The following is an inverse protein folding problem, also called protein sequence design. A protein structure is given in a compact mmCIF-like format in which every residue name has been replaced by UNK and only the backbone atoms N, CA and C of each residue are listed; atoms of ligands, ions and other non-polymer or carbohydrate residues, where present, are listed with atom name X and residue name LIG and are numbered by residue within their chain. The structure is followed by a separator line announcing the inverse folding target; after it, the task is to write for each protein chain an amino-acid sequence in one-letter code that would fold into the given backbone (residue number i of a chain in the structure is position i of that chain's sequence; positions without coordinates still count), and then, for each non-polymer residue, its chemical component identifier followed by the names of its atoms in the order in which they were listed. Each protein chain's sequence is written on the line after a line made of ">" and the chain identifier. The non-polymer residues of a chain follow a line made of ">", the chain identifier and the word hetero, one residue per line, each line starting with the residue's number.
data_IF_497476321562
#
_entry.id   IF_497476321562
#
_cell.length_a   1.000
_cell.length_b   1.000
_cell.length_c   1.000
_cell.angle_alpha   90.00
_cell.angle_beta   90.00
_cell.angle_gamma   90.00
#
_symmetry.space_group_name_H-M   'P 1'
#
loop_
_entity.id
_entity.type
_entity.pdbx_description
1 polymer ?
#
# COMPACT_ATOMS: atom_id res chain seq x y z
N UNK A 1 12.97 -31.20 -14.22
CA UNK A 1 14.04 -29.55 -15.04
C UNK A 1 12.45 -28.99 -15.34
N UNK A 2 12.06 -28.38 -14.11
CA UNK A 2 11.35 -26.61 -14.09
C UNK A 2 10.97 -26.81 -12.93
N UNK A 3 12.27 -25.85 -12.01
CA UNK A 3 11.76 -25.15 -11.11
C UNK A 3 11.09 -24.02 -11.57
N UNK A 4 9.98 -23.55 -11.19
CA UNK A 4 8.65 -22.75 -11.55
C UNK A 4 9.38 -21.34 -11.33
N UNK A 5 9.62 -21.22 -11.72
CA UNK A 5 9.94 -19.20 -12.02
C UNK A 5 9.28 -18.71 -11.49
N UNK A 6 9.40 -18.12 -10.01
CA UNK A 6 8.61 -17.50 -9.07
C UNK A 6 9.26 -16.04 -9.16
N UNK A 7 10.20 -15.50 -10.03
CA UNK A 7 10.85 -14.46 -10.07
C UNK A 7 9.75 -13.29 -9.04
N UNK A 8 10.25 -12.76 -7.95
CA UNK A 8 10.18 -11.62 -7.44
C UNK A 8 11.00 -10.09 -7.76
N UNK A 9 10.16 -9.92 -8.52
CA UNK A 9 10.80 -8.38 -9.38
C UNK A 9 10.35 -7.06 -8.48
N UNK A 10 11.32 -6.07 -8.40
CA UNK A 10 10.89 -4.72 -7.19
C UNK A 10 10.44 -3.88 -8.38
N UNK A 11 9.10 -3.61 -8.29
CA UNK A 11 8.53 -2.68 -9.85
C UNK A 11 9.08 -1.08 -8.87
N UNK A 12 9.03 -0.86 -7.58
CA UNK A 12 9.44 0.19 -7.26
C UNK A 12 9.55 0.45 -5.72
N UNK A 13 10.43 1.38 -5.43
CA UNK A 13 11.16 1.46 -4.00
C UNK A 13 10.96 3.13 -3.44
N UNK A 14 10.08 3.08 -2.37
CA UNK A 14 9.86 4.62 -2.64
C UNK A 14 10.41 4.37 -1.01
N UNK A 15 11.08 5.76 -0.86
CA UNK A 15 12.04 5.91 0.56
C UNK A 15 11.41 6.54 1.46
N UNK A 16 10.76 7.17 1.39
CA UNK A 16 9.78 7.86 2.71
C UNK A 16 8.37 8.10 2.20
N UNK A 17 7.31 7.25 3.07
CA UNK A 17 6.12 7.09 3.16
C UNK A 17 5.40 6.82 4.70
N UNK A 18 4.33 7.56 4.88
CA UNK A 18 3.49 7.64 5.72
C UNK A 18 2.53 6.91 6.10
N UNK A 19 2.18 6.38 6.78
CA UNK A 19 0.85 5.38 7.19
C UNK A 19 0.28 6.01 8.52
N UNK A 20 -1.13 5.71 8.02
CA UNK A 20 -2.17 6.72 8.88
C UNK A 20 -3.01 5.45 9.31
N UNK A 21 -3.48 5.68 10.62
CA UNK A 21 -4.87 4.84 11.47
C UNK A 21 -6.17 5.48 10.43
N UNK A 22 -6.86 4.77 9.51
CA UNK A 22 -7.91 5.07 9.49
C UNK A 22 -9.12 4.10 9.58
N UNK A 23 -10.27 4.95 10.61
CA UNK A 23 -10.94 4.12 10.96
C UNK A 23 -12.33 2.84 10.14
N UNK A 24 -12.58 2.16 10.52
CA UNK A 24 -13.08 0.84 9.21
C UNK A 24 -14.21 1.65 8.68
N UNK A 25 -14.62 1.42 7.87
CA UNK A 25 -15.59 2.09 7.13
C UNK A 25 -17.06 2.13 7.49
N UNK A 26 -17.45 3.31 7.56
CA UNK A 26 -19.03 3.29 8.10
C UNK A 26 -19.87 4.54 6.65
N UNK A 27 -20.36 3.05 6.01
CA UNK A 27 -21.33 3.65 4.95
C UNK A 27 -20.77 4.28 3.96
N UNK A 28 -20.42 3.19 2.65
CA UNK A 28 -20.77 4.24 1.12
C UNK A 28 -20.56 5.54 0.52
N UNK A 29 -19.60 6.00 1.54
CA UNK A 29 -19.10 7.29 1.63
C UNK A 29 -16.81 7.28 1.02
N UNK A 30 -16.30 7.11 -0.04
CA UNK A 30 -15.10 7.46 -0.37
C UNK A 30 -14.32 7.85 0.42
N UNK A 31 -13.12 7.53 0.37
CA UNK A 31 -12.21 8.04 1.46
C UNK A 31 -11.33 9.28 1.25
N UNK A 32 -12.05 10.39 2.43
CA UNK A 32 -11.17 11.51 2.13
C UNK A 32 -9.48 11.76 3.24
N UNK A 33 -8.89 12.09 3.04
CA UNK A 33 -7.51 12.68 3.31
C UNK A 33 -7.96 13.67 4.31
N UNK A 34 -8.77 14.48 4.39
CA UNK A 34 -9.19 15.84 5.31
C UNK A 34 -10.00 15.03 6.14
N UNK A 35 -10.69 13.80 6.10
CA UNK A 35 -11.35 13.17 7.51
C UNK A 35 -10.13 12.41 7.85
N UNK A 36 -9.00 12.39 7.93
CA UNK A 36 -7.86 11.82 8.67
C UNK A 36 -6.83 12.79 9.19
N UNK A 37 -6.23 12.45 10.52
CA UNK A 37 -5.16 13.21 11.32
C UNK A 37 -3.84 12.62 10.28
N UNK A 38 -3.95 13.53 9.41
CA UNK A 38 -2.96 13.75 8.19
C UNK A 38 -1.18 14.25 9.17
N UNK A 39 -1.64 14.93 10.66
CA UNK A 39 -0.40 14.94 11.50
C UNK A 39 -0.03 14.09 11.95
N UNK A 40 -1.29 13.19 12.38
CA UNK A 40 -0.81 12.11 13.36
C UNK A 40 -0.59 10.79 12.81
N UNK A 41 0.47 10.64 12.19
CA UNK A 41 0.67 9.19 11.38
C UNK A 41 1.50 8.03 12.42
N UNK A 42 0.73 7.08 12.32
CA UNK A 42 1.14 5.84 12.82
C UNK A 42 2.48 4.95 12.51
N UNK A 43 2.78 5.03 11.77
CA UNK A 43 4.31 4.59 11.16
C UNK A 43 4.94 5.33 9.78
N UNK A 44 6.08 5.73 9.59
CA UNK A 44 6.85 6.07 8.51
C UNK A 44 7.94 5.22 7.93
N UNK A 45 8.21 5.19 7.43
CA UNK A 45 9.24 4.26 6.66
C UNK A 45 9.09 4.09 4.86
N UNK A 46 9.92 3.17 4.53
CA UNK A 46 9.95 2.74 3.42
C UNK A 46 8.95 1.81 3.04
N UNK A 47 8.37 2.41 1.56
CA UNK A 47 7.65 1.14 1.04
C UNK A 47 8.28 0.44 -0.16
N UNK A 48 7.70 -0.93 -0.75
CA UNK A 48 8.37 -1.73 -1.77
C UNK A 48 6.94 -1.85 -2.46
N UNK A 49 7.23 -2.46 -3.49
CA UNK A 49 6.29 -3.15 -4.24
C UNK A 49 7.01 -3.94 -5.32
N UNK A 50 6.84 -5.19 -4.97
CA UNK A 50 6.91 -6.53 -5.40
C UNK A 50 6.27 -7.34 -5.89
N UNK A 51 6.31 -7.49 -7.61
CA UNK A 51 5.96 -8.19 -8.54
C UNK A 51 6.03 -9.71 -8.07
N UNK A 52 5.52 -10.79 -8.06
CA UNK A 52 6.04 -12.32 -8.07
C UNK A 52 4.69 -13.15 -9.34
N UNK A 53 4.89 -13.13 -10.04
CA UNK A 53 4.19 -13.74 -11.17
C UNK A 53 3.27 -12.97 -11.25
N UNK A 54 2.13 -13.34 -11.51
CA UNK A 54 1.11 -12.47 -11.30
C UNK A 54 0.18 -11.58 -10.43
N UNK A 55 0.92 -11.99 -9.25
CA UNK A 55 0.61 -11.47 -7.70
C UNK A 55 1.32 -10.04 -7.53
N UNK A 56 1.28 -9.05 -6.95
CA UNK A 56 1.74 -7.69 -6.39
C UNK A 56 1.53 -8.03 -5.17
N UNK A 57 2.53 -7.37 -4.32
CA UNK A 57 2.69 -7.28 -2.76
C UNK A 57 3.47 -5.63 -2.55
N UNK A 58 3.04 -5.30 -1.71
CA UNK A 58 3.40 -3.77 -1.24
C UNK A 58 3.60 -3.97 0.42
N UNK A 59 4.94 -4.43 0.71
CA UNK A 59 5.23 -4.03 1.62
C UNK A 59 6.00 -2.45 2.48
N UNK A 60 5.83 -2.51 3.66
CA UNK A 60 5.92 -1.26 4.31
C UNK A 60 7.07 -1.98 5.39
N UNK A 61 8.35 -1.38 5.05
CA UNK A 61 9.60 -2.33 5.66
C UNK A 61 10.28 -0.45 6.58
N UNK A 62 10.46 -0.31 7.62
CA UNK A 62 11.48 0.72 8.35
C UNK A 62 12.40 1.22 7.66
N UNK A 63 12.62 2.14 7.06
CA UNK A 63 13.71 2.75 6.04
C UNK A 63 15.22 2.58 7.10
N UNK A 64 15.08 2.63 8.31
CA UNK A 64 16.38 2.20 9.29
C UNK A 64 16.80 0.81 9.66
N UNK A 65 15.53 0.04 9.93
CA UNK A 65 16.50 -1.35 10.41
C UNK A 65 16.30 -1.96 9.63
N UNK A 66 15.21 -1.77 8.26
CA UNK A 66 14.85 -2.76 7.89
C UNK A 66 13.53 -4.19 8.02
N UNK A 67 13.13 -3.68 8.89
CA UNK A 67 11.86 -4.14 9.66
C UNK A 67 10.65 -4.45 8.54
N UNK A 68 9.68 -5.29 8.82
CA UNK A 68 8.54 -5.19 8.13
C UNK A 68 7.39 -5.25 9.00
N UNK A 69 7.03 -3.93 8.65
CA UNK A 69 5.42 -3.34 9.03
C UNK A 69 4.19 -4.30 8.80
N UNK A 70 4.56 -3.85 7.42
CA UNK A 70 3.24 -4.83 7.32
C UNK A 70 2.87 -5.16 5.69
N UNK A 71 2.75 -6.10 5.06
CA UNK A 71 2.36 -5.83 3.61
C UNK A 71 0.84 -6.24 3.45
N UNK A 72 0.76 -5.33 2.40
CA UNK A 72 -0.57 -5.74 1.59
C UNK A 72 -0.56 -6.46 0.26
N UNK A 73 -1.37 -7.13 0.19
CA UNK A 73 -1.49 -8.23 -1.06
C UNK A 73 -2.27 -7.59 -2.26
N UNK A 74 -1.94 -7.25 -3.18
CA UNK A 74 -2.68 -6.16 -4.47
C UNK A 74 -3.30 -7.33 -5.52
N UNK A 75 -4.12 -7.54 -5.18
CA UNK A 75 -5.03 -8.59 -6.41
C UNK A 75 -5.28 -7.82 -7.88
N UNK A 76 -5.02 -8.56 -8.71
CA UNK A 76 -5.60 -7.94 -10.23
C UNK A 76 -6.84 -7.24 -10.56
N UNK A 77 -7.88 -7.59 -9.58
CA UNK A 77 -8.78 -7.01 -8.96
C UNK A 77 -8.34 -5.25 -8.26
N UNK A 78 -7.38 -4.67 -8.14
CA UNK A 78 -6.86 -3.65 -7.47
C UNK A 78 -8.09 -3.37 -6.21
N UNK A 79 -8.68 -4.40 -5.82
CA UNK A 79 -9.59 -3.87 -5.13
C UNK A 79 -9.02 -3.51 -3.50
N UNK A 80 -7.54 -3.36 -3.43
CA UNK A 80 -7.07 -3.66 -1.82
C UNK A 80 -6.14 -1.99 -1.78
N UNK A 81 -6.28 -1.68 -2.65
CA UNK A 81 -5.78 0.49 -2.71
C UNK A 81 -6.79 0.96 -3.59
N UNK A 82 -7.08 2.08 -2.13
CA UNK A 82 -8.51 2.64 -3.22
C UNK A 82 -7.61 4.36 -2.94
N UNK A 83 -7.36 4.69 -4.37
CA UNK A 83 -7.24 6.42 -4.21
C UNK A 83 -8.47 7.49 -3.17
N UNK A 84 -7.89 8.28 -2.59
CA UNK A 84 -8.64 9.29 -1.88
C UNK A 84 -9.18 10.27 -3.00
N UNK A 85 -10.51 10.68 -2.58
CA UNK A 85 -10.88 11.42 -2.98
C UNK A 85 -10.62 13.28 -3.36
N UNK A 86 -10.03 13.97 -2.29
CA UNK A 86 -9.77 14.98 -2.12
C UNK A 86 -7.96 15.28 -2.45
N UNK A 87 -7.65 14.04 -2.24
CA UNK A 87 -5.58 14.58 -2.57
C UNK A 87 -5.04 12.96 -3.36
N UNK A 88 -4.36 13.62 -4.35
CA UNK A 88 -3.99 12.66 -5.09
C UNK A 88 -2.26 12.18 -4.63
N UNK A 89 -2.19 12.10 -3.38
CA UNK A 89 -1.16 12.28 -2.54
C UNK A 89 -1.57 10.76 -1.07
N UNK A 90 -2.58 10.96 -1.06
CA UNK A 90 -3.12 9.54 -0.06
C UNK A 90 -3.97 8.40 -1.00
N UNK A 91 -3.49 7.11 -0.23
CA UNK A 91 -4.13 6.35 -0.70
C UNK A 91 -4.77 5.96 0.55
N UNK A 92 -5.52 4.34 0.42
CA UNK A 92 -5.83 3.36 1.50
C UNK A 92 -5.63 2.19 1.23
N UNK A 93 -4.90 1.23 1.97
CA UNK A 93 -4.85 0.17 1.51
C UNK A 93 -5.17 -0.70 2.40
N UNK A 94 -5.74 -2.01 1.94
CA UNK A 94 -6.26 -2.95 2.70
C UNK A 94 -5.59 -3.60 3.26
N UNK A 95 -4.96 -4.19 4.27
CA UNK A 95 -3.81 -4.75 4.90
C UNK A 95 -4.54 -6.18 5.24
N UNK A 96 -4.29 -7.09 5.11
CA UNK A 96 -4.69 -8.70 5.95
C UNK A 96 -3.93 -9.22 7.01
N UNK A 97 -4.34 -9.13 8.03
CA UNK A 97 -3.20 -9.76 9.31
C UNK A 97 -3.22 -11.19 8.82
N UNK A 98 -2.25 -12.10 8.97
CA UNK A 98 -2.18 -13.14 8.24
C UNK A 98 -1.89 -14.05 9.65
N UNK A 99 -2.00 -12.78 11.20
CA UNK A 99 -2.49 -14.22 12.49
C UNK A 99 -3.82 -14.16 13.09
N UNK A 100 -4.99 -13.20 12.15
CA UNK A 100 -6.23 -13.76 12.50
C UNK A 100 -6.78 -14.26 11.11
N UNK A 101 -6.21 -14.12 9.62
CA UNK A 101 -7.14 -14.45 9.02
C UNK A 101 -8.30 -14.23 8.71
N UNK A 102 -8.79 -13.24 9.03
CA UNK A 102 -10.16 -12.65 9.25
C UNK A 102 -10.66 -11.45 9.02
N UNK A 103 -9.07 -10.56 9.69
CA UNK A 103 -9.32 -9.29 10.16
C UNK A 103 -8.57 -8.30 8.78
N UNK A 104 -9.28 -7.28 7.76
CA UNK A 104 -9.18 -6.50 6.88
C UNK A 104 -8.25 -5.15 7.49
N UNK A 105 -7.51 -5.26 8.05
CA UNK A 105 -7.04 -3.61 8.71
C UNK A 105 -7.14 -2.55 7.59
N UNK A 106 -7.49 -1.52 8.15
CA UNK A 106 -7.32 -0.56 6.47
C UNK A 106 -6.44 0.45 7.10
N UNK A 107 -5.49 1.08 6.60
CA UNK A 107 -4.46 1.64 6.80
C UNK A 107 -4.62 2.80 5.43
N UNK A 108 -4.70 4.03 5.97
CA UNK A 108 -4.19 5.16 4.95
C UNK A 108 -2.91 5.06 5.01
N UNK A 109 -2.24 5.35 3.80
CA UNK A 109 -0.88 5.79 3.23
C UNK A 109 -0.63 7.63 2.50
N UNK A 110 0.07 7.52 2.98
CA UNK A 110 0.83 9.45 1.90
C UNK A 110 2.02 9.17 1.56
N UNK A 111 1.93 10.19 0.99
CA UNK A 111 3.29 10.38 0.14
C UNK A 111 3.89 11.63 0.21
N UNK A 112 5.27 11.89 1.14
CA UNK A 112 5.63 13.33 0.62
C UNK A 112 5.82 13.95 -0.68
N UNK A 113 6.04 13.38 -1.21
CA UNK A 113 6.03 13.76 -2.64
C UNK A 113 4.78 13.27 -3.64
N UNK A 114 4.16 13.93 -4.69
CA UNK A 114 3.49 13.88 -5.33
C UNK A 114 4.20 13.20 -6.20
N UNK A 115 4.88 13.49 -6.89
CA UNK A 115 5.94 12.15 -7.84
C UNK A 115 5.30 10.81 -7.87
N UNK A 116 6.19 10.90 -6.43
CA UNK A 116 6.15 9.43 -5.48
C UNK A 116 4.53 8.58 -5.44
N UNK A 117 3.65 9.47 -5.24
CA UNK A 117 2.57 9.18 -5.22
C UNK A 117 2.36 8.68 -6.04
N UNK A 118 2.01 9.84 -7.64
CA UNK A 118 1.86 9.19 -9.14
C UNK A 118 2.99 8.17 -9.49
N UNK A 119 4.07 7.62 -8.99
CA UNK A 119 5.10 6.86 -10.19
C UNK A 119 4.40 5.17 -8.59
N UNK A 120 4.26 5.63 -7.59
CA UNK A 120 3.23 4.29 -7.03
C UNK A 120 1.91 3.87 -7.65
N UNK A 121 0.87 4.13 -8.30
CA UNK A 121 0.14 4.17 -9.14
C UNK A 121 -0.01 3.77 -10.13
N UNK A 122 0.99 4.18 -11.00
CA UNK A 122 1.23 3.92 -11.98
C UNK A 122 2.02 2.43 -11.71
N UNK A 123 3.02 2.02 -11.06
CA UNK A 123 3.83 1.13 -10.88
C UNK A 123 2.81 -0.59 -10.13
N UNK A 124 1.51 0.08 -9.81
CA UNK A 124 0.45 -0.83 -9.75
C UNK A 124 -0.22 -1.24 -10.22
N UNK A 125 -1.01 -0.25 -11.77
CA UNK A 125 -1.56 0.14 -12.44
C UNK A 125 -0.66 -0.72 -14.07
N UNK A 126 0.41 -0.69 -14.19
CA UNK A 126 1.09 -1.13 -15.17
C UNK A 126 1.40 -3.03 -15.47
N UNK A 127 1.25 -3.23 -13.76
CA UNK A 127 1.58 -5.04 -13.88
C UNK A 127 0.32 -5.44 -13.39
N UNK A 128 -1.19 -4.82 -13.51
CA UNK A 128 -2.42 -5.12 -13.78
C UNK A 128 -2.93 -5.46 -15.10
N UNK A 129 -2.13 -5.01 -15.79
CA UNK A 129 -2.07 -4.53 -17.38
C UNK A 129 -2.00 -5.44 -18.08
#
# INVERSE_FOLDING_TARGET
>A
MADDDHYESVLLVIRECTAYRIPPRHRAQGYKAGDWDVNSFLWKGRLRIIAKGDACFINLEDGTTGELFATCDYPPDGSTVEPVLDSSRYFVLTLVDKASGMTEAFIGMGFQERSDAFDFNVALQDHVK
#
